data_IF_522064975408
#
_entry.id   IF_522064975408
#
_cell.length_a   1.000
_cell.length_b   1.000
_cell.length_c   1.000
_cell.angle_alpha   90.00
_cell.angle_beta   90.00
_cell.angle_gamma   90.00
#
_symmetry.space_group_name_H-M   'P 1'
#
loop_
_entity.id
_entity.type
_entity.pdbx_description
1 polymer ?
#
# COMPACT_ATOMS: atom_id res chain seq x y z
N UNK A 1 6.40 -25.84 -3.81
CA UNK A 1 7.51 -25.09 -2.26
C UNK A 1 6.81 -23.18 -2.18
N UNK A 2 5.66 -23.42 -2.11
CA UNK A 2 5.68 -21.63 -2.20
C UNK A 2 4.95 -20.86 -0.81
N UNK A 3 4.09 -21.84 -0.07
CA UNK A 3 3.50 -21.51 1.11
C UNK A 3 4.78 -21.12 2.59
N UNK A 4 6.01 -21.73 2.61
CA UNK A 4 6.60 -21.33 3.63
C UNK A 4 7.31 -19.44 3.20
N UNK A 5 7.61 -19.73 1.91
CA UNK A 5 8.11 -18.43 1.59
C UNK A 5 6.72 -16.94 1.88
N UNK A 6 5.54 -17.43 1.47
CA UNK A 6 4.36 -16.16 1.75
C UNK A 6 4.33 -15.83 3.33
N UNK A 7 4.41 -17.30 3.91
CA UNK A 7 4.50 -17.23 5.90
C UNK A 7 5.41 -16.49 6.56
N UNK A 8 6.66 -16.26 5.82
CA UNK A 8 7.74 -15.86 5.89
C UNK A 8 7.54 -14.13 5.46
N UNK A 9 6.77 -14.24 4.65
CA UNK A 9 6.53 -12.28 4.74
C UNK A 9 5.76 -11.70 4.62
N UNK A 10 4.31 -12.61 5.01
CA UNK A 10 3.07 -11.89 5.67
C UNK A 10 3.13 -11.50 7.13
N UNK A 11 4.22 -11.65 7.71
CA UNK A 11 4.06 -10.62 9.08
C UNK A 11 5.02 -9.03 8.51
N UNK A 12 5.74 -8.98 7.32
CA UNK A 12 6.07 -8.14 7.07
C UNK A 12 5.29 -7.38 6.34
N UNK A 13 4.48 -7.66 5.24
CA UNK A 13 3.32 -6.77 4.64
C UNK A 13 2.06 -6.32 5.79
N UNK A 14 2.31 -6.55 6.99
CA UNK A 14 0.97 -6.43 7.79
C UNK A 14 1.61 -4.43 8.51
N UNK A 15 2.67 -4.64 8.37
CA UNK A 15 3.12 -3.40 9.01
C UNK A 15 3.20 -2.37 7.81
N UNK A 16 2.31 -1.26 8.11
CA UNK A 16 2.07 0.20 6.86
C UNK A 16 3.31 0.86 7.48
N UNK A 17 4.13 0.41 6.66
CA UNK A 17 5.32 1.26 5.89
C UNK A 17 5.13 2.48 5.75
N UNK A 18 5.80 3.79 6.19
CA UNK A 18 5.69 4.89 5.31
C UNK A 18 5.87 4.95 3.71
N UNK A 19 4.87 5.32 3.11
CA UNK A 19 5.21 5.43 1.70
C UNK A 19 5.55 6.93 1.79
N UNK A 20 5.99 7.76 0.50
CA UNK A 20 6.42 8.85 0.02
C UNK A 20 6.41 9.01 -1.78
N UNK A 21 5.45 8.03 -2.34
CA UNK A 21 5.55 8.21 -3.77
C UNK A 21 5.34 9.52 -4.63
N UNK A 22 5.05 10.53 -4.08
CA UNK A 22 4.89 11.80 -4.34
C UNK A 22 6.13 12.45 -5.19
N UNK A 23 7.80 12.27 -4.19
CA UNK A 23 8.80 12.58 -4.50
C UNK A 23 9.24 11.97 -6.07
N UNK A 24 8.78 10.95 -6.22
CA UNK A 24 9.27 10.09 -7.33
C UNK A 24 9.10 10.49 -8.56
N UNK A 25 10.12 11.16 -8.90
CA UNK A 25 10.03 11.93 -10.11
C UNK A 25 9.40 10.60 -11.42
N UNK A 26 9.48 9.70 -11.41
CA UNK A 26 9.20 8.60 -12.66
C UNK A 26 7.30 8.68 -12.66
N UNK A 27 6.81 9.21 -11.35
CA UNK A 27 5.55 8.73 -11.30
C UNK A 27 4.84 9.89 -11.93
N UNK A 28 3.77 9.85 -12.61
CA UNK A 28 2.51 10.90 -13.05
C UNK A 28 1.44 10.83 -12.11
N UNK A 29 1.70 12.46 -11.08
CA UNK A 29 1.00 12.88 -10.68
C UNK A 29 -0.19 13.41 -10.77
N UNK A 30 -1.46 13.29 -10.36
CA UNK A 30 -2.79 13.65 -11.38
C UNK A 30 -2.38 15.23 -10.00
N UNK A 31 -2.32 16.24 -10.25
CA UNK A 31 -2.04 17.31 -9.31
C UNK A 31 -3.66 17.60 -8.99
N UNK A 32 -3.93 18.17 -7.74
CA UNK A 32 -5.64 18.28 -7.62
C UNK A 32 -5.91 19.13 -7.66
N UNK A 33 -7.36 19.56 -8.36
CA UNK A 33 -7.68 20.91 -9.09
C UNK A 33 -8.20 21.98 -7.60
N UNK A 34 -7.73 21.51 -6.34
CA UNK A 34 -8.55 22.31 -5.31
C UNK A 34 -7.36 21.61 -3.89
N UNK A 35 -7.11 22.86 -2.98
CA UNK A 35 -5.94 22.28 -2.20
C UNK A 35 -6.62 22.07 -0.90
N UNK A 36 -5.69 20.97 -0.53
CA UNK A 36 -6.19 19.73 0.51
C UNK A 36 -6.65 18.70 -0.19
N UNK A 37 -7.23 18.32 -1.40
CA UNK A 37 -7.19 16.80 -2.20
C UNK A 37 -6.27 15.97 -2.03
N UNK A 38 -6.48 14.67 -1.42
CA UNK A 38 -5.20 13.84 -1.64
C UNK A 38 -4.71 13.68 -2.73
N UNK A 39 -3.03 13.52 -3.11
CA UNK A 39 -2.28 13.16 -4.30
C UNK A 39 -2.91 11.84 -4.80
N UNK A 40 -3.25 11.63 -5.81
CA UNK A 40 -3.40 10.53 -6.71
C UNK A 40 -2.54 10.48 -7.90
N UNK A 41 -2.04 9.06 -8.33
CA UNK A 41 -1.40 9.05 -9.61
C UNK A 41 -2.35 8.88 -10.54
N UNK A 42 -1.82 9.30 -11.75
CA UNK A 42 -1.92 8.83 -13.18
C UNK A 42 -2.14 7.45 -13.65
N UNK A 43 -1.66 6.59 -13.39
CA UNK A 43 -1.44 5.41 -13.35
C UNK A 43 -1.56 4.17 -12.50
N UNK A 44 -1.95 3.41 -12.38
CA UNK A 44 -1.89 2.48 -11.05
C UNK A 44 -0.16 1.30 -11.02
N UNK A 45 -0.01 2.22 -9.74
CA UNK A 45 1.56 1.82 -9.39
C UNK A 45 1.22 0.23 -9.27
N UNK A 46 2.50 -0.83 -9.63
CA UNK A 46 2.37 -2.19 -8.85
C UNK A 46 1.86 -2.48 -7.32
N UNK A 47 1.40 -3.66 -6.90
CA UNK A 47 0.60 -4.02 -5.76
C UNK A 47 2.07 -4.17 -4.83
N UNK A 48 3.27 -3.86 -4.76
CA UNK A 48 4.39 -3.79 -4.06
C UNK A 48 4.50 -2.28 -3.94
N UNK A 49 4.49 -1.54 -4.62
CA UNK A 49 4.97 -0.36 -4.95
C UNK A 49 3.74 1.09 -3.94
N UNK A 50 2.73 0.32 -3.25
CA UNK A 50 1.33 1.10 -2.77
C UNK A 50 1.09 0.39 -1.47
N UNK A 51 0.87 1.42 -0.65
CA UNK A 51 -0.16 0.83 0.01
C UNK A 51 -1.60 0.49 0.41
N UNK A 52 -2.23 -0.37 0.58
CA UNK A 52 -3.51 -0.65 -0.02
C UNK A 52 -3.78 -1.90 1.44
N UNK A 53 -4.91 -1.07 2.24
CA UNK A 53 -5.81 -1.66 2.79
C UNK A 53 -6.44 -2.74 2.15
N UNK A 54 -6.79 -3.59 3.14
CA UNK A 54 -7.38 -4.98 2.50
C UNK A 54 -8.58 -4.98 1.99
N UNK A 55 -9.12 -3.99 2.83
CA UNK A 55 -11.06 -3.59 2.51
C UNK A 55 -11.70 -2.61 1.87
N UNK A 56 -10.71 -1.53 1.78
CA UNK A 56 -11.19 -0.44 1.07
C UNK A 56 -10.44 0.67 0.88
N UNK A 57 -8.77 0.38 0.32
CA UNK A 57 -7.99 1.02 -0.70
C UNK A 57 -8.23 1.89 -1.76
N UNK A 58 -7.73 3.09 -1.77
CA UNK A 58 -7.46 3.99 -2.71
C UNK A 58 -6.53 3.42 -3.21
N UNK A 59 -6.69 2.86 -4.98
CA UNK A 59 -5.98 2.59 -5.19
C UNK A 59 -4.62 3.24 -6.03
N UNK A 60 -4.99 4.51 -6.72
CA UNK A 60 -4.27 6.05 -6.82
C UNK A 60 -3.74 6.69 -5.66
N UNK A 61 -3.97 6.59 -4.08
CA UNK A 61 -3.31 7.32 -3.10
C UNK A 61 -1.64 7.48 -3.55
N UNK A 62 -0.99 8.13 -3.27
CA UNK A 62 0.83 7.99 -3.43
C UNK A 62 1.43 8.53 -2.30
N UNK A 63 0.61 8.79 -1.41
CA UNK A 63 1.17 8.54 0.11
C UNK A 63 0.81 7.92 1.27
N UNK A 64 0.94 6.99 1.86
CA UNK A 64 0.45 6.70 3.10
C UNK A 64 1.06 6.18 3.91
N UNK A 65 0.83 5.64 5.05
CA UNK A 65 1.77 4.75 6.16
C UNK A 65 2.57 5.80 7.27
N UNK A 66 2.94 5.45 8.43
CA UNK A 66 3.01 6.16 9.20
C UNK A 66 4.16 5.25 10.02
N UNK A 67 4.35 3.79 9.74
CA UNK A 67 5.22 3.22 10.22
C UNK A 67 4.85 2.34 12.11
N UNK A 68 3.93 3.18 12.42
CA UNK A 68 3.54 2.61 13.77
C UNK A 68 1.99 2.14 13.62
N UNK A 69 1.52 1.81 12.43
CA UNK A 69 0.61 1.10 12.68
C UNK A 69 0.32 -0.16 12.14
N UNK A 70 0.10 -1.12 12.07
CA UNK A 70 -0.11 -2.72 11.99
C UNK A 70 -2.13 -2.93 11.25
N UNK A 71 -2.00 -3.81 10.09
CA UNK A 71 -3.20 -4.05 9.77
C UNK A 71 -3.80 -5.81 10.22
N UNK A 72 -4.73 -5.51 10.51
CA UNK A 72 -5.30 -6.75 10.89
C UNK A 72 -5.30 -7.90 10.28
N UNK A 73 -4.50 -8.68 11.04
CA UNK A 73 -3.73 -10.31 10.78
C UNK A 73 -5.18 -11.19 10.40
N UNK A 74 -6.21 -11.23 9.92
CA UNK A 74 -7.39 -11.57 9.97
C UNK A 74 -7.34 -12.25 9.04
N UNK A 75 -6.61 -12.82 8.15
CA UNK A 75 -6.56 -13.10 6.66
C UNK A 75 -6.16 -14.51 6.74
N UNK A 76 -5.52 -15.13 7.67
CA UNK A 76 -4.84 -16.40 7.52
C UNK A 76 -5.57 -17.01 8.76
N UNK A 77 -7.07 -18.12 7.93
CA UNK A 77 -6.81 -19.27 8.27
C UNK A 77 -7.42 -20.36 7.19
N UNK A 78 -6.11 -20.43 6.76
CA UNK A 78 -5.46 -21.76 5.65
C UNK A 78 -6.20 -23.29 6.20
N UNK A 79 -7.51 -23.37 5.31
CA UNK A 79 -8.39 -25.08 5.24
C UNK A 79 -6.84 -25.53 5.56
N UNK A 80 -6.73 -27.09 6.21
CA UNK A 80 -5.74 -28.09 5.90
C UNK A 80 -6.67 -28.82 5.16
#
# INVERSE_FOLDING_TARGET
MDGIWYMQRWPLELIHWPQFNSDRLDVQINGPAECGSEISSLKLLPPDERSTWMWNANVYGLDDGSGFNEENPVAFLLSY
#
